data_IF_698686540406
#
_entry.id   IF_698686540406
#
_cell.length_a   1.000
_cell.length_b   1.000
_cell.length_c   1.000
_cell.angle_alpha   90.00
_cell.angle_beta   90.00
_cell.angle_gamma   90.00
#
_symmetry.space_group_name_H-M   'P 1'
#
loop_
_entity.id
_entity.type
_entity.pdbx_description
1 polymer ?
#
# COMPACT_ATOMS: atom_id res chain seq x y z
N UNK A 1 3.43 25.44 5.15
CA UNK A 1 4.25 23.99 4.07
C UNK A 1 3.03 23.07 4.42
N UNK A 2 2.45 22.53 3.12
CA UNK A 2 1.41 21.41 2.96
C UNK A 2 2.01 20.22 3.36
N UNK A 3 1.01 19.36 4.72
CA UNK A 3 1.89 18.04 5.14
C UNK A 3 0.95 17.21 4.44
N UNK A 4 1.81 16.50 4.09
CA UNK A 4 1.02 14.84 3.50
C UNK A 4 1.42 13.78 4.59
N UNK A 5 0.67 12.91 4.51
CA UNK A 5 0.43 11.58 5.74
C UNK A 5 0.93 10.56 4.86
N UNK A 6 2.05 10.18 5.05
CA UNK A 6 2.71 8.55 4.28
C UNK A 6 2.41 7.82 5.56
N UNK A 7 1.19 6.84 5.19
CA UNK A 7 1.34 5.56 5.74
C UNK A 7 2.41 4.38 5.77
N UNK A 8 3.21 3.72 6.46
CA UNK A 8 3.52 2.56 6.23
C UNK A 8 5.51 3.06 6.03
N UNK A 9 5.59 4.24 6.05
CA UNK A 9 7.46 4.97 5.92
C UNK A 9 8.42 4.08 6.49
N UNK A 10 8.22 2.84 7.22
CA UNK A 10 9.10 1.88 7.86
C UNK A 10 9.10 0.75 6.83
N UNK A 11 7.83 0.50 6.07
CA UNK A 11 8.03 0.08 4.35
C UNK A 11 8.94 0.01 3.13
N UNK A 12 8.72 -0.71 2.11
CA UNK A 12 9.62 -0.53 1.00
C UNK A 12 8.75 0.97 0.29
N UNK A 13 7.77 0.81 -0.04
CA UNK A 13 6.64 2.27 -0.63
C UNK A 13 6.34 3.03 -0.10
N UNK A 14 6.12 3.21 1.18
CA UNK A 14 6.48 4.47 2.03
C UNK A 14 7.55 5.04 2.59
N UNK A 15 8.73 4.53 2.66
CA UNK A 15 9.97 5.13 2.65
C UNK A 15 10.34 5.79 1.60
N UNK A 16 10.62 4.83 0.31
CA UNK A 16 10.80 5.71 -1.28
C UNK A 16 9.99 7.17 -1.60
N UNK A 17 8.65 6.66 -1.24
CA UNK A 17 7.93 8.32 -1.23
C UNK A 17 8.14 9.35 -0.46
N UNK A 18 8.50 8.83 1.12
CA UNK A 18 9.09 9.64 1.81
C UNK A 18 10.19 10.43 1.51
N UNK A 19 10.73 10.12 1.17
CA UNK A 19 11.98 10.66 0.36
C UNK A 19 11.49 11.67 -0.90
N UNK A 20 11.58 10.92 -1.81
CA UNK A 20 11.20 11.49 -2.67
C UNK A 20 10.22 13.15 -1.97
N UNK A 21 9.16 13.24 -1.42
CA UNK A 21 8.28 13.78 -1.00
C UNK A 21 9.52 15.12 -0.31
N UNK A 22 10.26 14.64 0.60
CA UNK A 22 11.05 15.56 0.94
C UNK A 22 12.50 16.17 0.85
N UNK A 23 12.66 15.52 -0.64
CA UNK A 23 13.50 16.16 -1.63
C UNK A 23 13.15 17.17 -2.21
N UNK A 24 11.67 17.24 -2.58
CA UNK A 24 10.66 18.01 -3.25
C UNK A 24 10.18 19.11 -2.32
N UNK A 25 10.45 19.15 -0.78
CA UNK A 25 10.35 20.28 -0.20
C UNK A 25 8.50 19.93 0.65
N UNK A 26 8.18 19.11 0.26
CA UNK A 26 7.20 18.55 0.83
C UNK A 26 6.98 18.39 2.48
N UNK A 27 6.47 18.64 3.85
CA UNK A 27 6.73 18.05 4.58
C UNK A 27 5.61 16.74 4.94
N UNK A 28 6.44 15.62 5.27
CA UNK A 28 5.76 14.63 5.41
C UNK A 28 5.76 14.06 6.56
N UNK A 29 4.33 13.84 7.07
CA UNK A 29 3.88 13.22 8.17
C UNK A 29 4.16 11.60 8.12
N UNK A 30 5.02 10.88 8.98
CA UNK A 30 4.92 9.74 8.89
C UNK A 30 4.66 9.29 10.19
N UNK A 31 3.64 8.51 10.65
CA UNK A 31 3.35 8.01 12.01
C UNK A 31 3.85 6.58 12.28
N UNK A 32 4.48 6.39 13.42
CA UNK A 32 4.98 5.16 13.80
C UNK A 32 3.67 4.31 14.10
N UNK A 33 3.16 3.07 14.53
CA UNK A 33 2.46 2.36 14.15
C UNK A 33 1.89 2.42 16.17
N UNK A 34 2.63 2.96 16.82
CA UNK A 34 2.13 3.27 18.05
C UNK A 34 1.70 4.89 17.81
N UNK A 35 1.82 5.65 17.13
CA UNK A 35 1.20 6.92 16.83
C UNK A 35 0.05 7.17 16.33
N UNK A 36 -0.17 6.00 15.34
CA UNK A 36 -0.95 5.65 14.02
C UNK A 36 -1.45 4.24 14.31
N UNK A 37 -2.36 3.59 15.22
CA UNK A 37 -2.53 2.06 14.85
C UNK A 37 -3.74 1.97 13.72
N UNK A 38 -3.41 1.53 12.72
CA UNK A 38 -4.42 1.19 11.38
C UNK A 38 -5.45 -0.04 12.03
N UNK A 39 -5.28 -0.81 13.09
CA UNK A 39 -6.19 -1.80 13.39
C UNK A 39 -7.08 -1.27 14.41
N UNK A 40 -6.64 0.45 14.75
CA UNK A 40 -7.69 0.87 15.99
C UNK A 40 -8.44 1.89 14.96
N UNK A 41 -9.53 2.01 14.17
CA UNK A 41 -10.60 3.27 14.13
C UNK A 41 -10.71 4.87 14.94
N UNK A 42 -10.18 4.58 16.11
CA UNK A 42 -10.20 5.46 16.81
C UNK A 42 -8.32 6.46 16.91
N UNK A 43 -7.55 5.21 16.73
CA UNK A 43 -6.28 6.05 16.74
C UNK A 43 -6.04 6.77 15.13
N UNK A 44 -7.06 5.94 14.32
CA UNK A 44 -6.65 6.68 13.11
C UNK A 44 -7.25 7.91 12.83
N UNK A 45 -8.93 8.24 14.03
CA UNK A 45 -9.49 9.29 13.59
C UNK A 45 -8.57 10.16 14.74
N UNK A 46 -8.14 10.03 15.59
CA UNK A 46 -7.48 11.04 16.21
C UNK A 46 -6.38 11.41 15.54
N UNK A 47 -5.16 10.92 15.37
CA UNK A 47 -4.00 11.01 14.50
C UNK A 47 -4.48 11.92 13.70
N UNK A 48 -5.16 12.13 12.28
CA UNK A 48 -6.03 12.48 11.43
C UNK A 48 -6.28 14.09 11.91
N UNK A 49 -7.33 13.81 12.99
CA UNK A 49 -7.94 15.43 13.10
C UNK A 49 -7.48 16.69 13.94
N UNK A 50 -6.13 15.39 14.80
CA UNK A 50 -4.60 16.43 15.19
C UNK A 50 -3.98 17.07 14.22
N UNK A 51 -3.51 16.02 13.28
CA UNK A 51 -2.08 16.34 12.19
C UNK A 51 -3.09 17.03 11.06
N UNK A 52 -4.30 16.96 10.79
CA UNK A 52 -4.85 17.49 9.67
C UNK A 52 -3.76 17.30 8.15
N UNK A 53 -3.63 16.60 7.91
CA UNK A 53 -2.99 16.29 6.43
C UNK A 53 -3.73 16.80 5.13
N UNK A 54 -2.83 17.76 4.46
CA UNK A 54 -3.59 17.69 3.28
C UNK A 54 -3.75 16.70 1.98
N UNK A 55 -2.62 15.89 1.98
CA UNK A 55 -3.03 15.00 1.07
C UNK A 55 -2.74 13.52 2.20
N UNK A 56 -3.36 12.34 1.71
CA UNK A 56 -2.59 11.22 2.16
C UNK A 56 -2.32 10.10 1.01
N UNK A 57 -1.06 9.91 1.16
CA UNK A 57 -0.75 8.51 0.60
C UNK A 57 -0.43 7.00 1.25
N UNK A 58 -1.46 6.44 1.34
CA UNK A 58 -1.73 5.23 1.90
C UNK A 58 -1.12 3.85 1.42
N UNK A 59 0.23 3.49 2.07
CA UNK A 59 1.25 2.79 1.58
C UNK A 59 1.04 1.58 2.69
N UNK A 60 0.74 1.99 4.07
CA UNK A 60 0.40 0.61 4.88
C UNK A 60 -0.50 -0.19 4.73
N UNK A 61 -0.19 -1.60 5.05
CA UNK A 61 -1.19 -2.55 4.78
C UNK A 61 -0.39 -4.05 5.46
N UNK A 62 -1.34 -4.86 5.54
CA UNK A 62 -0.72 -6.28 5.88
C UNK A 62 -0.90 -6.96 4.69
N UNK A 63 0.69 -7.26 4.51
CA UNK A 63 1.22 -7.74 3.24
C UNK A 63 1.41 -9.48 3.69
N UNK A 64 1.78 -10.00 4.72
CA UNK A 64 2.03 -11.29 4.54
C UNK A 64 0.92 -12.11 4.48
N UNK A 65 0.77 -12.05 3.14
CA UNK A 65 -0.62 -13.04 2.20
C UNK A 65 -0.79 -14.39 3.22
N UNK A 66 -0.21 -15.30 3.59
CA UNK A 66 -0.22 -16.69 3.96
C UNK A 66 -0.69 -16.49 5.23
N UNK A 67 0.03 -15.51 6.00
CA UNK A 67 -0.55 -15.10 7.48
C UNK A 67 -1.91 -14.56 7.86
N UNK A 68 -2.21 -13.82 6.71
CA UNK A 68 -3.80 -13.35 6.26
C UNK A 68 -5.00 -14.19 6.24
N UNK A 69 -4.60 -15.99 5.95
CA UNK A 69 -5.22 -16.90 5.97
C UNK A 69 -5.44 -17.68 7.20
N UNK A 70 -3.93 -17.38 8.54
CA UNK A 70 -4.08 -17.92 9.56
C UNK A 70 -4.91 -17.20 10.64
N UNK A 71 -4.79 -15.55 9.81
CA UNK A 71 -5.20 -14.52 10.92
C UNK A 71 -6.21 -13.46 10.20
N UNK A 72 -7.51 -13.91 9.39
CA UNK A 72 -8.31 -13.13 8.85
C UNK A 72 -8.97 -11.66 9.25
N UNK A 73 -8.85 -11.84 10.66
CA UNK A 73 -9.61 -10.71 11.89
C UNK A 73 -8.36 -9.23 11.96
N UNK A 74 -7.08 -9.67 11.94
CA UNK A 74 -6.16 -9.12 12.10
C UNK A 74 -5.67 -8.33 10.97
N UNK A 75 -5.76 -8.97 9.56
CA UNK A 75 -5.42 -8.58 8.40
C UNK A 75 -6.68 -7.62 7.91
N UNK A 76 -7.82 -8.15 8.34
CA UNK A 76 -8.93 -7.23 7.92
C UNK A 76 -9.63 -5.76 8.92
N UNK A 77 -8.46 -5.84 10.13
CA UNK A 77 -8.29 -4.71 10.62
C UNK A 77 -7.50 -3.85 10.55
N UNK A 78 -6.43 -4.05 9.76
CA UNK A 78 -5.26 -3.46 9.37
C UNK A 78 -5.96 -2.68 7.83
N UNK A 79 -6.04 -3.72 6.75
CA UNK A 79 -6.42 -3.90 5.35
C UNK A 79 -7.60 -2.81 5.66
N UNK A 80 -8.79 -3.23 6.12
CA UNK A 80 -10.30 -2.65 5.45
C UNK A 80 -10.66 -1.50 6.63
N UNK A 81 -10.62 -1.68 7.85
CA UNK A 81 -11.17 -1.04 8.98
C UNK A 81 -9.95 0.33 9.16
N UNK A 82 -8.87 0.13 8.91
CA UNK A 82 -7.62 1.16 8.93
C UNK A 82 -7.70 1.79 7.80
N UNK A 83 -8.53 1.80 6.49
CA UNK A 83 -8.58 2.14 5.41
C UNK A 83 -9.64 2.97 5.37
N UNK A 84 -10.75 2.40 6.02
CA UNK A 84 -12.10 2.91 5.78
C UNK A 84 -11.88 4.31 7.07
N UNK A 85 -11.22 3.86 8.29
CA UNK A 85 -11.00 5.33 9.20
C UNK A 85 -10.89 6.38 8.71
N UNK A 86 -9.62 5.92 7.42
CA UNK A 86 -8.75 7.08 6.61
C UNK A 86 -10.07 7.63 5.59
N UNK A 87 -10.86 6.60 4.76
CA UNK A 87 -11.26 7.45 3.93
C UNK A 87 -12.59 8.15 4.16
N UNK A 88 -13.12 7.92 5.79
CA UNK A 88 -13.95 8.38 5.73
C UNK A 88 -13.78 9.51 6.29
N UNK A 89 -12.18 9.28 7.30
CA UNK A 89 -12.04 11.34 7.68
C UNK A 89 -11.79 12.19 6.56
N UNK A 90 -10.97 11.54 5.00
CA UNK A 90 -10.38 12.00 3.61
C UNK A 90 -11.95 12.73 3.14
N UNK A 91 -13.11 12.04 3.26
CA UNK A 91 -14.14 12.33 2.41
C UNK A 91 -14.63 13.41 3.19
N UNK A 92 -14.77 13.46 4.37
CA UNK A 92 -15.43 14.75 5.52
C UNK A 92 -14.27 15.75 5.22
N UNK A 93 -13.44 15.84 5.33
CA UNK A 93 -12.40 17.05 5.01
C UNK A 93 -11.36 17.36 3.46
N UNK A 94 -12.55 16.71 2.46
CA UNK A 94 -12.05 17.18 1.06
C UNK A 94 -10.26 16.73 0.72
N UNK A 95 -9.87 15.30 1.33
CA UNK A 95 -8.46 15.39 1.31
C UNK A 95 -8.72 14.20 -0.28
N UNK A 96 -7.39 14.29 -0.23
CA UNK A 96 -7.12 13.48 -2.00
C UNK A 96 -6.20 12.46 -1.14
N UNK A 97 -6.56 10.81 -1.66
CA UNK A 97 -5.81 9.94 -0.86
C UNK A 97 -5.61 9.06 -2.74
N UNK A 98 -4.50 8.52 -2.31
CA UNK A 98 -3.90 7.47 -3.10
C UNK A 98 -3.44 6.37 -2.47
N UNK A 99 -4.26 5.40 -3.00
CA UNK A 99 -3.99 3.67 -1.98
C UNK A 99 -3.26 2.76 -3.07
N UNK A 100 -2.40 2.12 -2.30
CA UNK A 100 -1.47 1.66 -2.78
C UNK A 100 -1.92 0.05 -2.73
N UNK A 101 -2.74 -0.60 -3.61
CA UNK A 101 -3.72 -1.63 -3.53
C UNK A 101 -2.38 -3.03 -4.04
N UNK A 102 -3.17 -3.69 -4.88
CA UNK A 102 -2.59 -5.15 -5.43
C UNK A 102 -3.13 -5.83 -6.19
N UNK A 103 -2.28 -6.76 -7.37
CA UNK A 103 -2.86 -7.47 -8.42
C UNK A 103 -3.63 -8.95 -7.71
N UNK A 104 -3.69 -8.96 -6.48
CA UNK A 104 -3.94 -10.04 -5.86
C UNK A 104 -5.91 -9.36 -6.00
N UNK A 105 -5.97 -8.54 -5.97
CA UNK A 105 -7.29 -8.08 -6.33
C UNK A 105 -8.36 -9.25 -7.55
N UNK A 106 -6.96 -9.47 -8.08
CA UNK A 106 -7.72 -10.21 -9.42
C UNK A 106 -7.48 -11.88 -9.24
N UNK A 107 -8.08 -12.59 -10.06
CA UNK A 107 -8.03 -14.09 -9.70
C UNK A 107 -7.19 -14.99 -10.08
N UNK A 108 -5.84 -14.30 -10.42
CA UNK A 108 -4.90 -14.93 -11.25
C UNK A 108 -4.56 -15.58 -12.27
N UNK A 109 -5.85 -15.95 -12.94
CA UNK A 109 -5.86 -16.64 -14.06
C UNK A 109 -5.85 -16.32 -15.62
N UNK A 110 -6.20 -16.55 -16.83
CA UNK A 110 -5.25 -16.71 -18.06
C UNK A 110 -4.19 -16.24 -18.23
N UNK A 111 -3.79 -15.60 -19.08
CA UNK A 111 -2.44 -15.35 -19.95
C UNK A 111 -2.96 -13.89 -20.89
N UNK A 112 -3.29 -13.04 -20.09
CA UNK A 112 -3.58 -11.65 -20.88
C UNK A 112 -2.78 -10.62 -19.52
N UNK A 113 -2.73 -9.83 -19.74
CA UNK A 113 -2.41 -8.51 -18.55
C UNK A 113 -3.39 -7.98 -17.87
N UNK A 114 -3.99 -7.86 -17.12
CA UNK A 114 -5.03 -7.18 -16.37
C UNK A 114 -4.81 -5.57 -16.33
N UNK A 115 -6.13 -5.14 -16.66
CA UNK A 115 -6.46 -3.86 -17.46
C UNK A 115 -7.27 -2.92 -15.98
N UNK A 116 -7.73 -1.94 -15.84
CA UNK A 116 -8.12 -1.05 -14.86
C UNK A 116 -9.66 -0.82 -14.61
N UNK A 117 -10.01 -1.76 -16.08
CA UNK A 117 -11.65 -2.13 -16.17
C UNK A 117 -12.53 -3.27 -15.62
N UNK A 118 -11.23 -4.16 -15.55
CA UNK A 118 -11.61 -5.80 -15.31
C UNK A 118 -11.74 -6.20 -13.46
N UNK A 119 -13.08 -6.90 -13.87
CA UNK A 119 -13.60 -7.04 -12.43
C UNK A 119 -12.56 -7.67 -11.37
N UNK A 120 -12.47 -7.45 -10.54
CA UNK A 120 -11.75 -7.54 -9.14
C UNK A 120 -12.63 -9.05 -8.58
N UNK A 121 -11.91 -10.36 -8.46
CA UNK A 121 -12.21 -11.53 -8.06
C UNK A 121 -11.42 -11.99 -7.48
N UNK A 122 -10.62 -11.49 -5.93
CA UNK A 122 -9.72 -12.12 -5.38
C UNK A 122 -9.82 -13.26 -4.68
N UNK A 123 -8.77 -14.21 -4.95
CA UNK A 123 -8.82 -15.79 -3.72
C UNK A 123 -8.34 -16.14 -2.59
N UNK A 124 -7.62 -14.76 -1.98
CA UNK A 124 -7.12 -15.43 -0.87
C UNK A 124 -7.82 -13.57 -0.02
N UNK A 125 -7.63 -14.29 1.74
CA UNK A 125 -7.68 -12.87 2.55
C UNK A 125 -6.93 -11.90 2.64
N UNK A 126 -6.14 -11.67 2.06
CA UNK A 126 -5.28 -10.37 1.62
C UNK A 126 -5.79 -9.83 0.80
N UNK A 127 -6.06 -10.35 -1.09
CA UNK A 127 -7.01 -10.18 -2.00
C UNK A 127 -7.99 -9.35 -1.64
N UNK A 128 -8.85 -10.07 -0.94
CA UNK A 128 -10.60 -9.71 -0.39
C UNK A 128 -10.31 -8.35 0.54
N UNK A 129 -9.54 -8.65 1.36
CA UNK A 129 -9.23 -6.97 1.93
C UNK A 129 -8.70 -5.99 1.67
N UNK A 130 -7.97 -6.14 0.58
CA UNK A 130 -7.55 -5.15 -0.41
C UNK A 130 -8.34 -4.23 -1.13
N UNK A 131 -8.98 -5.58 -1.73
CA UNK A 131 -10.27 -5.03 -2.77
C UNK A 131 -11.46 -4.40 -1.76
N UNK A 132 -11.31 -5.03 -0.39
CA UNK A 132 -12.79 -4.33 0.35
C UNK A 132 -11.84 -2.61 0.67
N UNK A 133 -11.17 -2.53 0.93
CA UNK A 133 -10.04 -1.23 1.23
C UNK A 133 -10.23 -0.41 -0.05
N UNK A 134 -10.17 -0.88 -1.15
CA UNK A 134 -10.35 0.05 -2.15
C UNK A 134 -11.84 0.52 -2.63
N UNK A 135 -13.35 -0.19 -2.31
CA UNK A 135 -14.15 0.16 -2.10
C UNK A 135 -14.76 1.63 -1.17
N UNK A 136 -13.52 1.39 -0.12
CA UNK A 136 -13.90 3.05 0.76
C UNK A 136 -13.29 3.88 0.05
N UNK A 137 -12.09 3.84 -0.83
CA UNK A 137 -11.44 4.93 -1.34
C UNK A 137 -12.23 5.52 -2.50
N UNK A 138 -12.82 4.63 -3.26
CA UNK A 138 -13.73 4.83 -4.37
C UNK A 138 -14.70 5.44 -4.42
N UNK A 139 -14.91 6.10 -2.82
CA UNK A 139 -16.10 6.52 -2.48
C UNK A 139 -15.70 8.42 -2.07
N UNK A 140 -14.27 8.39 -2.60
CA UNK A 140 -13.61 9.69 -2.28
C UNK A 140 -14.07 10.26 -4.12
N UNK A 141 -13.92 11.92 -4.15
CA UNK A 141 -14.39 12.11 -5.22
C UNK A 141 -12.73 12.62 -5.90
N UNK A 142 -11.61 12.58 -4.96
CA UNK A 142 -10.14 12.60 -5.05
C UNK A 142 -9.76 11.65 -4.28
N UNK A 143 -9.04 10.52 -5.44
CA UNK A 143 -8.57 9.56 -5.13
C UNK A 143 -7.88 8.97 -5.92
N UNK A 144 -6.73 7.81 -5.92
CA UNK A 144 -6.54 7.19 -6.90
C UNK A 144 -5.82 5.78 -6.49
N UNK A 145 -6.62 4.83 -7.24
CA UNK A 145 -6.00 3.67 -6.71
C UNK A 145 -5.03 3.19 -7.61
N UNK A 146 -3.72 2.53 -7.01
CA UNK A 146 -2.52 1.74 -7.50
C UNK A 146 -2.34 0.70 -7.49
N UNK A 147 -2.79 -0.54 -8.48
CA UNK A 147 -2.71 -1.83 -8.12
C UNK A 147 -1.50 -2.02 -8.25
N UNK A 148 -0.51 -2.54 -7.90
CA UNK A 148 1.30 -3.24 -7.72
C UNK A 148 1.46 -4.42 -7.67
N UNK A 149 2.58 -4.82 -8.33
CA UNK A 149 2.68 -6.79 -8.02
C UNK A 149 4.16 -6.55 -8.05
N UNK A 150 4.54 -7.63 -7.17
CA UNK A 150 5.95 -8.33 -6.70
C UNK A 150 6.90 -6.62 -6.58
N UNK A 151 6.50 -5.87 -5.89
CA UNK A 151 7.14 -4.93 -4.92
C UNK A 151 8.81 -4.89 -4.97
N UNK A 152 9.44 -4.11 -5.48
CA UNK A 152 10.95 -4.15 -4.60
C UNK A 152 11.92 -2.88 -4.63
N UNK A 153 12.58 -2.86 -3.40
CA UNK A 153 13.34 -1.44 -3.28
C UNK A 153 14.43 -1.81 -2.55
N UNK A 154 15.43 -0.74 -2.12
CA UNK A 154 16.24 -0.40 -1.31
C UNK A 154 16.59 -0.95 -0.28
N UNK A 155 14.98 -0.61 1.03
CA UNK A 155 14.60 -0.57 2.05
C UNK A 155 13.76 -1.83 2.09
N UNK A 156 13.94 -2.44 3.20
CA UNK A 156 13.03 -3.52 3.66
C UNK A 156 13.64 -5.07 3.11
N UNK A 157 12.57 -5.94 3.21
CA UNK A 157 12.96 -7.55 2.79
C UNK A 157 11.90 -7.54 1.31
N UNK A 158 12.54 -7.96 0.46
CA UNK A 158 11.51 -8.62 -1.27
C UNK A 158 12.45 -10.00 -1.10
N UNK A 159 11.58 -9.87 -2.84
CA UNK A 159 12.29 -11.33 -3.39
C UNK A 159 13.57 -11.08 -3.65
N UNK A 160 13.76 -10.18 -4.58
CA UNK A 160 15.32 -9.38 -5.11
C UNK A 160 16.09 -9.86 -4.06
N UNK A 161 16.07 -8.79 -3.06
CA UNK A 161 17.35 -8.50 -1.72
C UNK A 161 17.49 -10.61 -1.10
N UNK A 162 15.95 -11.27 -1.66
CA UNK A 162 16.46 -12.30 -0.50
C UNK A 162 17.03 -13.42 -1.87
N UNK A 163 16.94 -13.65 -2.99
CA UNK A 163 17.51 -14.23 -4.20
C UNK A 163 19.06 -13.64 -4.04
N UNK A 164 19.45 -12.75 -3.90
CA UNK A 164 20.33 -12.06 -3.61
C UNK A 164 21.38 -12.79 -2.44
N UNK A 165 20.87 -12.65 -1.34
CA UNK A 165 21.03 -13.37 -0.30
C UNK A 165 21.46 -15.07 -0.34
N UNK A 166 20.46 -15.23 -0.96
CA UNK A 166 20.45 -17.30 -1.67
C UNK A 166 21.69 -17.41 -2.33
N UNK A 167 21.63 -16.81 -3.15
CA UNK A 167 22.85 -17.03 -4.28
C UNK A 167 24.39 -17.14 -3.58
N UNK A 168 24.53 -16.19 -2.60
CA UNK A 168 26.00 -16.03 -2.13
C UNK A 168 25.48 -17.05 -0.91
N UNK A 169 24.44 -17.88 -0.84
CA UNK A 169 24.57 -19.33 0.60
C UNK A 169 24.66 -20.50 -0.04
N UNK A 170 23.66 -20.70 -0.92
CA UNK A 170 23.28 -21.92 -2.25
C UNK A 170 24.21 -21.78 -3.32
N UNK A 171 24.48 -23.07 -3.92
CA UNK A 171 24.93 -23.41 -4.98
C UNK A 171 23.56 -23.56 -6.15
N UNK A 172 21.95 -23.59 -5.39
CA UNK A 172 21.17 -23.62 -6.15
C UNK A 172 19.81 -23.19 -5.57
N UNK A 173 19.15 -22.77 -6.12
CA UNK A 173 17.79 -22.09 -5.19
C UNK A 173 16.63 -22.76 -5.96
N UNK A 174 15.73 -22.97 -5.40
CA UNK A 174 14.22 -23.37 -5.93
C UNK A 174 13.11 -22.48 -5.82
N UNK A 175 12.79 -21.95 -6.80
CA UNK A 175 11.88 -21.30 -7.39
C UNK A 175 10.53 -21.46 -7.49
N UNK A 176 9.01 -20.70 -7.75
CA UNK A 176 8.38 -21.01 -8.32
C UNK A 176 8.48 -20.53 -9.57
N UNK A 177 7.81 -21.74 -10.50
CA UNK A 177 8.18 -21.02 -11.83
C UNK A 177 7.10 -21.24 -12.84
N UNK A 178 5.88 -21.07 -11.88
CA UNK A 178 4.56 -21.01 -12.68
C UNK A 178 3.46 -19.83 -12.14
N UNK A 179 4.11 -18.41 -11.88
CA UNK A 179 4.17 -17.37 -11.50
C UNK A 179 4.22 -16.47 -12.70
N UNK A 180 3.51 -15.48 -13.26
CA UNK A 180 3.55 -14.45 -14.29
C UNK A 180 3.14 -13.27 -13.22
N UNK A 181 3.90 -12.36 -13.33
CA UNK A 181 3.91 -10.73 -12.80
C UNK A 181 4.71 -9.60 -12.92
N UNK A 182 4.26 -8.51 -13.19
CA UNK A 182 5.16 -7.45 -13.79
C UNK A 182 5.81 -7.05 -11.72
N UNK A 183 7.14 -6.50 -12.14
CA UNK A 183 7.91 -6.08 -11.35
C UNK A 183 7.94 -4.23 -10.75
N UNK A 184 7.32 -3.73 -9.34
CA UNK A 184 7.90 -2.71 -8.97
C UNK A 184 8.74 -2.27 -8.33
N UNK A 185 9.54 -1.39 -9.09
CA UNK A 185 10.21 -0.45 -8.46
C UNK A 185 9.63 0.40 -7.68
N UNK A 186 10.06 0.54 -6.12
CA UNK A 186 9.93 1.62 -5.40
C UNK A 186 9.70 3.04 -5.64
N UNK A 187 11.45 3.20 -6.25
CA UNK A 187 11.70 4.52 -6.42
C UNK A 187 11.30 4.94 -7.96
N UNK A 188 11.17 4.55 -8.69
CA UNK A 188 10.47 4.63 -9.62
C UNK A 188 9.42 4.71 -9.61
N UNK A 189 8.43 4.60 -8.60
CA UNK A 189 6.90 4.55 -8.37
C UNK A 189 6.87 5.90 -7.46
N UNK A 190 7.60 6.16 -6.45
CA UNK A 190 7.71 7.25 -5.88
C UNK A 190 7.09 8.33 -6.37
N UNK A 191 8.21 8.83 -7.68
CA UNK A 191 7.93 10.26 -8.15
C UNK A 191 6.56 10.40 -9.20
N UNK A 192 5.89 9.10 -9.46
CA UNK A 192 4.58 9.36 -9.65
C UNK A 192 3.65 9.14 -9.18
N UNK A 193 3.38 8.44 -7.91
CA UNK A 193 2.65 9.07 -6.97
C UNK A 193 2.88 10.01 -6.52
N UNK A 194 3.72 11.23 -6.24
CA UNK A 194 3.66 12.62 -5.80
C UNK A 194 3.26 13.12 -6.97
N UNK A 195 3.77 13.25 -8.25
CA UNK A 195 2.57 13.44 -9.76
C UNK A 195 0.96 13.62 -9.46
N UNK A 196 0.75 12.29 -9.32
CA UNK A 196 -0.43 11.67 -8.85
C UNK A 196 -0.80 12.94 -8.05
N UNK A 197 -0.65 12.95 -6.81
CA UNK A 197 -0.44 13.75 -5.66
C UNK A 197 -1.10 15.30 -5.90
N UNK A 198 -0.36 16.23 -7.08
CA UNK A 198 0.13 17.08 -7.30
C UNK A 198 -1.45 17.22 -8.54
N UNK A 199 -1.66 16.64 -9.56
CA UNK A 199 -2.33 16.71 -10.66
C UNK A 199 -4.41 16.59 -9.68
#
# INVERSE_FOLDING_TARGET
>A
MSKILVTGCSGQMGHDVSVDLIEHGYGVLSPSHVEMDLSDFNSVKQYLDRNKPSHVIHCAAWTKVDLAEDDPDACRAVNVTGTRALAEWCHKNDVKVLYISTDYVFPGTGDKPWTVDDQTDPINVYGMSKRDGEEFVRKLEKHFIVRVSWVFGINGNNFVNTMIALSKKYDKVRVVADQYGSLTYTADLAPMLRQMMES
#
